data_IF_010801358894
#
_entry.id   IF_010801358894
#
_cell.length_a   1.000
_cell.length_b   1.000
_cell.length_c   1.000
_cell.angle_alpha   90.00
_cell.angle_beta   90.00
_cell.angle_gamma   90.00
#
_symmetry.space_group_name_H-M   'P 1'
#
loop_
_entity.id
_entity.type
_entity.pdbx_description
1 polymer ?
#
# COMPACT_ATOMS: atom_id res chain seq x y z
N UNK A 1 -41.33 -81.11 -24.04
CA UNK A 1 -40.43 -80.50 -22.72
C UNK A 1 -40.60 -79.05 -23.15
N UNK A 2 -41.65 -78.51 -22.00
CA UNK A 2 -41.75 -77.09 -22.21
C UNK A 2 -40.74 -76.12 -21.16
N UNK A 3 -40.50 -74.96 -21.57
CA UNK A 3 -39.36 -74.53 -20.91
C UNK A 3 -40.00 -73.66 -19.84
N UNK A 4 -39.89 -74.22 -18.43
CA UNK A 4 -40.00 -73.03 -17.43
C UNK A 4 -39.51 -71.90 -17.04
N UNK A 5 -38.13 -71.67 -17.61
CA UNK A 5 -37.10 -70.69 -17.67
C UNK A 5 -38.14 -69.26 -17.56
N UNK A 6 -39.09 -68.52 -18.05
CA UNK A 6 -38.93 -67.32 -17.92
C UNK A 6 -39.18 -66.56 -17.03
N UNK A 7 -40.35 -67.30 -16.36
CA UNK A 7 -40.72 -67.13 -15.02
C UNK A 7 -39.58 -67.08 -13.72
N UNK A 8 -39.12 -67.93 -13.66
CA UNK A 8 -37.60 -68.05 -12.63
C UNK A 8 -37.08 -67.14 -12.97
N UNK A 9 -36.98 -66.48 -14.17
CA UNK A 9 -35.84 -65.19 -14.07
C UNK A 9 -36.28 -64.15 -13.59
N UNK A 10 -37.77 -63.71 -13.88
CA UNK A 10 -38.70 -62.70 -13.49
C UNK A 10 -38.92 -62.25 -11.75
N UNK A 11 -38.93 -63.46 -11.04
CA UNK A 11 -38.94 -64.37 -10.10
C UNK A 11 -37.51 -63.62 -9.03
N UNK A 12 -36.03 -64.13 -10.03
CA UNK A 12 -35.17 -63.56 -9.41
C UNK A 12 -34.82 -61.72 -9.67
N UNK A 13 -35.14 -61.26 -10.82
CA UNK A 13 -35.11 -60.30 -10.80
C UNK A 13 -35.80 -59.28 -9.85
N UNK A 14 -37.11 -59.69 -9.32
CA UNK A 14 -38.10 -59.27 -8.71
C UNK A 14 -37.05 -59.28 -7.01
N UNK A 15 -36.78 -60.12 -6.40
CA UNK A 15 -35.52 -60.86 -5.27
C UNK A 15 -34.38 -59.91 -5.09
N UNK A 16 -33.54 -59.90 -6.72
CA UNK A 16 -32.30 -58.55 -6.71
C UNK A 16 -33.35 -57.28 -6.41
N UNK A 17 -33.90 -56.74 -6.49
CA UNK A 17 -34.18 -55.27 -6.73
C UNK A 17 -34.93 -55.41 -5.47
N UNK A 18 -35.73 -56.18 -4.75
CA UNK A 18 -36.39 -56.35 -2.87
C UNK A 18 -35.06 -55.65 -2.42
N UNK A 19 -34.18 -57.01 -2.35
CA UNK A 19 -32.69 -57.25 -1.28
C UNK A 19 -32.08 -55.72 -1.68
N UNK A 20 -32.12 -55.13 -2.93
CA UNK A 20 -31.37 -53.73 -3.26
C UNK A 20 -31.92 -52.87 -2.41
N UNK A 21 -33.31 -52.40 -2.57
CA UNK A 21 -34.49 -51.57 -1.87
C UNK A 21 -34.20 -51.94 -0.31
N UNK A 22 -33.49 -53.05 0.32
CA UNK A 22 -33.44 -53.17 1.60
C UNK A 22 -32.67 -52.84 2.37
N UNK A 23 -31.15 -53.03 1.55
CA UNK A 23 -30.19 -52.29 1.35
C UNK A 23 -30.48 -51.02 1.42
N UNK A 24 -30.67 -50.20 0.76
CA UNK A 24 -31.07 -48.95 0.38
C UNK A 24 -31.66 -48.19 1.57
N UNK A 25 -32.99 -48.97 1.98
CA UNK A 25 -33.53 -48.52 2.96
C UNK A 25 -32.50 -48.74 4.43
N UNK A 26 -31.70 -49.67 4.71
CA UNK A 26 -30.45 -50.00 6.02
C UNK A 26 -29.70 -48.90 5.93
N UNK A 27 -29.02 -48.38 4.49
CA UNK A 27 -28.03 -47.23 4.42
C UNK A 27 -29.08 -46.05 4.53
N UNK A 28 -30.20 -45.94 4.26
CA UNK A 28 -30.40 -44.26 4.26
C UNK A 28 -31.16 -43.83 6.23
N UNK A 29 -31.20 -45.09 6.49
CA UNK A 29 -31.33 -45.62 7.95
C UNK A 29 -30.08 -45.24 8.75
N UNK A 30 -28.64 -46.06 8.63
CA UNK A 30 -27.90 -46.28 9.21
C UNK A 30 -27.05 -44.60 9.28
N UNK A 31 -27.40 -43.90 8.04
CA UNK A 31 -27.31 -42.21 7.31
C UNK A 31 -28.15 -41.74 8.53
N UNK A 32 -28.87 -42.05 9.07
CA UNK A 32 -29.96 -41.11 9.85
C UNK A 32 -29.37 -41.42 11.41
N UNK A 33 -28.95 -41.97 11.73
CA UNK A 33 -28.21 -42.36 13.02
C UNK A 33 -27.11 -42.11 13.17
N UNK A 34 -26.35 -41.78 11.83
CA UNK A 34 -24.98 -40.81 12.15
C UNK A 34 -25.37 -39.65 12.29
N UNK A 35 -26.50 -38.82 11.63
CA UNK A 35 -26.38 -37.75 12.15
C UNK A 35 -26.17 -37.12 13.56
N UNK A 36 -25.79 -35.95 13.25
CA UNK A 36 -25.66 -35.62 14.53
C UNK A 36 -27.11 -35.18 15.03
N UNK A 37 -27.41 -35.80 16.23
CA UNK A 37 -28.36 -35.35 17.05
C UNK A 37 -28.84 -33.73 17.33
N UNK A 38 -29.83 -32.84 16.85
CA UNK A 38 -30.41 -31.43 17.21
C UNK A 38 -29.75 -31.10 18.80
N UNK A 39 -29.01 -29.61 18.55
CA UNK A 39 -28.89 -29.80 19.78
C UNK A 39 -29.84 -29.67 20.67
N UNK A 40 -29.73 -29.62 22.13
CA UNK A 40 -30.95 -29.88 23.28
C UNK A 40 -31.01 -28.34 23.46
N UNK A 41 -32.39 -27.70 24.02
CA UNK A 41 -32.48 -26.46 24.25
C UNK A 41 -31.67 -25.21 25.23
N UNK A 42 -31.44 -26.70 26.49
CA UNK A 42 -30.15 -25.98 27.52
C UNK A 42 -28.80 -25.86 26.78
N UNK A 43 -28.22 -26.63 25.67
CA UNK A 43 -27.14 -26.52 25.13
C UNK A 43 -27.27 -25.15 24.34
N UNK A 44 -28.26 -24.77 23.44
CA UNK A 44 -28.38 -24.25 22.73
C UNK A 44 -28.15 -22.95 24.15
N UNK A 45 -29.07 -22.75 24.74
CA UNK A 45 -29.20 -21.40 25.79
C UNK A 45 -28.03 -20.95 26.39
N UNK A 46 -27.22 -22.10 26.80
CA UNK A 46 -26.00 -22.47 26.96
C UNK A 46 -24.85 -21.56 26.84
N UNK A 47 -25.10 -21.92 25.36
CA UNK A 47 -24.15 -21.12 24.04
C UNK A 47 -24.78 -20.00 23.82
N UNK A 48 -25.81 -19.42 23.65
CA UNK A 48 -25.73 -18.09 23.85
C UNK A 48 -25.20 -17.03 24.87
N UNK A 49 -25.67 -17.89 26.24
CA UNK A 49 -25.06 -17.32 27.28
C UNK A 49 -23.74 -16.83 27.72
N UNK A 50 -23.35 -17.57 27.07
CA UNK A 50 -21.68 -17.87 26.57
C UNK A 50 -21.12 -16.80 25.61
N UNK A 51 -21.54 -16.51 24.49
CA UNK A 51 -21.35 -15.17 23.29
C UNK A 51 -21.42 -14.52 24.04
N UNK A 52 -22.80 -13.63 24.84
CA UNK A 52 -23.50 -12.36 25.49
C UNK A 52 -21.95 -12.85 26.15
N UNK A 53 -21.34 -13.71 27.59
CA UNK A 53 -20.76 -13.55 28.08
C UNK A 53 -19.07 -12.86 27.82
N UNK A 54 -18.67 -13.34 26.80
CA UNK A 54 -17.44 -13.27 25.70
C UNK A 54 -17.88 -11.96 25.27
N UNK A 55 -18.75 -11.05 24.35
CA UNK A 55 -19.09 -10.18 24.42
C UNK A 55 -18.55 -9.47 24.95
N UNK A 56 -19.53 -9.01 26.08
CA UNK A 56 -19.43 -8.31 27.11
C UNK A 56 -18.02 -8.10 27.70
N UNK A 57 -17.58 -9.48 28.16
CA UNK A 57 -15.92 -9.18 28.74
C UNK A 57 -14.91 -8.37 27.58
N UNK A 58 -15.22 -8.69 26.25
CA UNK A 58 -14.37 -7.60 25.59
C UNK A 58 -14.50 -5.92 25.75
N UNK A 59 -16.24 -5.87 25.79
CA UNK A 59 -16.44 -4.61 25.97
C UNK A 59 -16.22 -4.01 27.21
N UNK A 60 -16.09 -4.45 28.22
CA UNK A 60 -15.95 -3.62 29.35
C UNK A 60 -14.67 -4.21 29.74
N UNK A 61 -13.37 -4.77 29.27
CA UNK A 61 -12.42 -4.99 29.47
C UNK A 61 -11.16 -3.83 27.82
N UNK A 62 -12.35 -3.13 27.86
CA UNK A 62 -12.00 -2.30 26.80
C UNK A 62 -11.08 -1.40 27.21
N UNK A 63 -9.95 -0.98 26.61
CA UNK A 63 -9.57 0.32 26.97
C UNK A 63 -8.40 0.67 26.05
N UNK A 64 -9.34 0.85 24.62
CA UNK A 64 -8.13 1.30 23.43
C UNK A 64 -8.65 3.02 23.51
N UNK A 65 -10.33 3.29 23.74
CA UNK A 65 -9.43 5.09 23.89
C UNK A 65 -8.78 5.53 24.79
N UNK A 66 -8.30 4.80 26.29
CA UNK A 66 -7.62 5.36 26.36
C UNK A 66 -6.10 5.18 26.23
N UNK A 67 -5.76 3.95 25.51
CA UNK A 67 -4.67 4.30 24.62
C UNK A 67 -4.51 4.86 23.89
N UNK A 68 -5.14 5.27 22.78
CA UNK A 68 -5.27 6.14 21.88
C UNK A 68 -5.19 7.74 22.32
N UNK A 69 -6.19 8.10 23.53
CA UNK A 69 -5.73 9.28 24.63
C UNK A 69 -4.40 9.74 24.87
N UNK A 70 -3.36 8.34 25.33
CA UNK A 70 -2.38 8.40 25.74
C UNK A 70 -1.10 8.72 24.67
N UNK A 71 -1.64 8.02 23.46
CA UNK A 71 -0.72 8.20 22.20
C UNK A 71 -0.68 9.81 21.78
N UNK A 72 -2.38 10.41 21.72
CA UNK A 72 -2.18 11.41 21.02
C UNK A 72 -1.69 12.53 22.09
N UNK A 73 -1.49 12.30 23.43
CA UNK A 73 -1.09 13.33 24.32
C UNK A 73 0.24 13.72 24.23
N UNK A 74 1.33 12.60 23.37
CA UNK A 74 2.65 12.65 23.07
C UNK A 74 2.93 13.46 21.86
N UNK A 75 2.17 13.38 20.98
CA UNK A 75 1.93 13.82 19.41
C UNK A 75 3.04 15.28 19.36
N UNK A 76 2.60 16.44 20.41
CA UNK A 76 2.90 17.20 20.11
C UNK A 76 4.96 17.26 20.28
N UNK A 77 5.01 16.97 21.52
CA UNK A 77 6.44 16.50 21.61
C UNK A 77 6.98 15.59 20.86
N UNK A 78 6.79 14.81 20.29
CA UNK A 78 7.25 13.92 19.19
C UNK A 78 7.39 14.80 18.04
N UNK A 79 6.81 15.32 17.47
CA UNK A 79 6.55 16.44 16.20
C UNK A 79 7.56 17.24 16.86
N UNK A 80 7.50 18.30 17.27
CA UNK A 80 8.99 19.13 17.95
C UNK A 80 9.81 18.38 18.25
N UNK A 81 10.47 17.10 18.12
CA UNK A 81 11.69 15.68 18.09
C UNK A 81 11.72 15.87 17.15
N UNK A 82 11.30 15.84 15.62
CA UNK A 82 10.99 15.17 14.32
C UNK A 82 11.06 13.90 14.10
N UNK A 83 10.23 13.21 15.12
CA UNK A 83 10.07 11.30 15.41
C UNK A 83 8.37 11.77 15.33
N UNK A 84 8.09 11.73 13.69
CA UNK A 84 6.56 11.56 13.35
C UNK A 84 6.33 10.40 12.79
N UNK A 85 7.44 9.12 12.94
CA UNK A 85 7.95 8.38 12.24
C UNK A 85 7.17 6.88 13.84
N UNK A 86 7.79 7.62 14.52
CA UNK A 86 7.66 7.29 16.48
C UNK A 86 6.11 7.22 16.29
N UNK A 87 5.40 8.37 16.43
CA UNK A 87 3.97 8.75 16.72
C UNK A 87 3.29 7.99 15.69
N UNK A 88 3.60 7.49 14.50
CA UNK A 88 2.44 6.92 13.34
C UNK A 88 2.90 5.50 13.99
N UNK A 89 3.94 4.57 14.14
CA UNK A 89 3.93 3.40 14.66
C UNK A 89 2.98 3.22 15.90
N UNK A 90 3.21 4.32 16.89
CA UNK A 90 2.07 4.20 17.86
C UNK A 90 0.86 3.68 17.66
N UNK A 91 0.35 4.94 16.53
CA UNK A 91 -0.78 4.83 15.99
C UNK A 91 -1.30 3.52 15.37
N UNK A 92 -0.85 2.87 14.82
CA UNK A 92 -0.87 1.90 13.87
C UNK A 92 -0.66 0.45 14.80
N UNK A 93 0.01 1.11 15.88
CA UNK A 93 -0.06 -0.55 17.12
C UNK A 93 -1.91 -0.31 17.74
N UNK A 94 -2.28 0.68 18.11
CA UNK A 94 -3.53 1.36 18.24
C UNK A 94 -4.79 0.66 17.85
N UNK A 95 -4.77 1.05 15.87
CA UNK A 95 -5.20 0.50 15.09
C UNK A 95 -5.24 -0.89 15.16
N UNK A 96 -4.24 -1.52 15.21
CA UNK A 96 -4.38 -2.90 14.71
C UNK A 96 -5.12 -3.73 16.46
N UNK A 97 -4.76 -2.96 17.53
CA UNK A 97 -5.91 -3.52 18.44
C UNK A 97 -7.36 -3.12 18.56
N UNK A 98 -7.46 -1.96 17.80
CA UNK A 98 -8.70 -1.62 17.90
C UNK A 98 -9.83 -3.09 16.74
N UNK A 99 -8.77 -3.05 15.75
CA UNK A 99 -9.47 -3.91 13.99
C UNK A 99 -9.72 -5.22 14.96
N UNK A 100 -8.74 -5.66 15.75
CA UNK A 100 -8.32 -7.22 16.45
C UNK A 100 -9.89 -6.74 17.16
N UNK A 101 -10.31 -6.11 18.15
CA UNK A 101 -10.79 -6.10 19.57
C UNK A 101 -13.29 -6.00 18.07
N UNK A 102 -12.59 -5.27 17.16
CA UNK A 102 -14.13 -4.87 15.90
C UNK A 102 -14.13 -7.01 15.23
N UNK A 103 -13.41 -7.27 15.26
CA UNK A 103 -13.33 -8.68 14.49
C UNK A 103 -14.11 -9.63 15.44
N UNK A 104 -13.34 -9.26 16.83
CA UNK A 104 -13.59 -10.32 17.39
C UNK A 104 -15.01 -10.52 18.25
N UNK A 105 -15.49 -9.24 17.89
CA UNK A 105 -16.85 -8.94 18.75
C UNK A 105 -17.62 -9.25 17.29
N UNK A 106 -17.78 -8.91 15.99
CA UNK A 106 -18.12 -9.54 15.01
C UNK A 106 -18.23 -11.51 15.04
N UNK A 107 -16.77 -12.10 15.17
CA UNK A 107 -17.37 -13.29 14.99
C UNK A 107 -18.09 -13.76 16.07
N UNK A 108 -18.13 -13.31 17.68
CA UNK A 108 -18.96 -13.50 18.41
C UNK A 108 -19.96 -13.25 18.06
N UNK A 109 -20.48 -12.04 17.75
CA UNK A 109 -21.98 -11.94 17.68
C UNK A 109 -22.38 -12.78 16.00
N UNK A 110 -21.73 -13.54 15.51
CA UNK A 110 -22.12 -14.27 14.55
C UNK A 110 -22.61 -15.43 14.57
N UNK A 111 -21.87 -16.17 15.96
CA UNK A 111 -21.98 -17.05 16.62
C UNK A 111 -23.24 -17.32 17.44
N UNK A 112 -23.08 -15.79 17.83
CA UNK A 112 -24.48 -15.30 18.62
C UNK A 112 -25.65 -15.54 18.02
N UNK A 113 -25.64 -15.30 16.59
CA UNK A 113 -26.91 -15.41 15.68
C UNK A 113 -27.18 -16.71 14.93
N UNK A 114 -26.61 -17.27 15.31
CA UNK A 114 -26.35 -18.59 14.66
C UNK A 114 -27.32 -19.57 15.74
N UNK A 115 -26.81 -18.91 16.81
CA UNK A 115 -27.32 -19.68 18.13
C UNK A 115 -28.86 -19.38 18.53
N UNK A 116 -29.42 -18.41 18.43
CA UNK A 116 -30.42 -17.63 18.05
C UNK A 116 -31.54 -18.20 17.30
N UNK A 117 -30.63 -18.27 15.50
CA UNK A 117 -31.62 -18.89 14.56
C UNK A 117 -31.45 -20.21 14.90
N UNK A 118 -30.77 -21.13 15.68
CA UNK A 118 -30.83 -22.56 15.92
C UNK A 118 -31.85 -22.88 16.96
N UNK A 119 -32.10 -21.92 17.92
CA UNK A 119 -32.93 -21.71 18.80
C UNK A 119 -34.39 -21.90 18.21
N UNK A 120 -34.88 -20.44 17.46
CA UNK A 120 -35.73 -20.64 16.67
C UNK A 120 -36.30 -21.63 15.62
N UNK A 121 -35.77 -22.39 14.93
CA UNK A 121 -35.62 -23.70 14.37
C UNK A 121 -36.32 -25.06 15.70
N UNK A 122 -35.46 -25.08 16.96
CA UNK A 122 -35.85 -25.87 17.55
C UNK A 122 -37.42 -25.50 18.48
N UNK A 123 -37.68 -24.19 18.75
CA UNK A 123 -38.98 -23.70 18.75
C UNK A 123 -39.91 -24.02 18.29
N UNK A 124 -39.82 -23.93 16.63
CA UNK A 124 -40.69 -24.21 15.63
C UNK A 124 -41.06 -25.26 15.54
N UNK A 125 -39.97 -26.41 15.98
CA UNK A 125 -40.24 -27.72 15.95
C UNK A 125 -40.94 -28.21 16.66
N UNK A 126 -40.79 -28.18 18.28
CA UNK A 126 -41.81 -28.23 19.19
C UNK A 126 -41.98 -27.04 20.09
N UNK A 127 -43.40 -26.91 19.95
CA UNK A 127 -44.52 -25.56 20.15
C UNK A 127 -44.55 -24.86 21.87
N UNK A 128 -44.09 -26.62 22.35
CA UNK A 128 -44.49 -26.71 24.02
C UNK A 128 -42.87 -25.74 24.50
N UNK A 129 -41.98 -25.15 23.74
CA UNK A 129 -40.91 -24.31 24.10
C UNK A 129 -40.67 -22.97 23.43
N UNK A 130 -42.06 -22.71 23.04
CA UNK A 130 -42.49 -21.10 22.90
C UNK A 130 -42.17 -20.17 24.48
N UNK A 131 -42.75 -20.92 25.52
CA UNK A 131 -42.88 -20.36 26.30
C UNK A 131 -41.11 -20.58 27.02
N UNK A 132 -41.12 -21.41 27.28
CA UNK A 132 -39.42 -21.41 27.76
C UNK A 132 -38.64 -20.53 27.12
N UNK A 133 -38.42 -20.18 25.73
CA UNK A 133 -38.02 -19.22 24.79
C UNK A 133 -38.30 -17.38 25.38
N UNK A 134 -39.43 -17.61 25.73
CA UNK A 134 -39.96 -16.02 26.22
C UNK A 134 -39.74 -15.74 27.67
N UNK A 135 -39.50 -16.98 28.68
CA UNK A 135 -38.97 -16.92 29.97
C UNK A 135 -37.51 -16.58 29.99
N UNK A 136 -36.88 -17.27 28.76
CA UNK A 136 -35.45 -17.21 28.72
C UNK A 136 -35.14 -15.91 28.01
N UNK A 137 -35.74 -15.13 27.20
CA UNK A 137 -35.25 -13.54 26.84
C UNK A 137 -35.86 -12.68 27.47
N UNK A 138 -36.84 -12.97 28.56
CA UNK A 138 -36.97 -12.17 29.92
C UNK A 138 -35.58 -12.21 30.99
N UNK A 139 -34.58 -13.19 30.79
CA UNK A 139 -33.49 -13.24 31.36
C UNK A 139 -32.56 -12.60 31.54
N UNK A 140 -31.47 -11.97 32.02
CA UNK A 140 -30.39 -10.61 31.83
C UNK A 140 -29.02 -11.61 32.06
N UNK A 141 -27.99 -11.64 31.54
CA UNK A 141 -26.60 -12.12 31.49
C UNK A 141 -25.53 -10.70 31.69
N UNK A 142 -25.40 -10.37 33.17
CA UNK A 142 -23.96 -9.64 33.38
C UNK A 142 -25.10 -8.18 33.44
N UNK A 143 -26.45 -8.20 33.37
CA UNK A 143 -26.71 -6.86 33.16
C UNK A 143 -27.34 -6.42 32.41
N UNK A 144 -27.20 -7.57 30.95
CA UNK A 144 -27.70 -6.98 29.66
C UNK A 144 -28.64 -8.39 28.97
N UNK A 145 -30.15 -7.78 28.72
CA UNK A 145 -31.07 -8.48 28.62
C UNK A 145 -30.25 -9.63 27.31
N UNK A 146 -31.08 -11.21 27.46
CA UNK A 146 -30.88 -12.00 26.22
C UNK A 146 -31.95 -11.63 25.51
N UNK A 147 -32.74 -10.89 25.38
CA UNK A 147 -33.79 -10.63 23.78
C UNK A 147 -32.92 -10.30 22.67
N UNK A 148 -32.99 -10.92 21.50
CA UNK A 148 -32.28 -11.08 20.66
C UNK A 148 -32.11 -9.49 19.86
N UNK A 149 -33.25 -8.47 20.18
CA UNK A 149 -33.62 -7.28 19.47
C UNK A 149 -32.61 -6.64 19.94
N UNK A 150 -32.30 -6.36 21.80
CA UNK A 150 -31.71 -5.58 22.51
C UNK A 150 -30.48 -6.34 22.28
N UNK A 151 -29.19 -7.54 22.19
CA UNK A 151 -28.67 -7.75 22.12
C UNK A 151 -27.92 -7.32 20.79
N UNK A 152 -28.68 -7.36 19.67
CA UNK A 152 -28.44 -7.00 18.17
C UNK A 152 -28.02 -5.93 18.04
N UNK A 153 -28.51 -4.86 18.70
CA UNK A 153 -28.39 -2.96 19.45
C UNK A 153 -27.59 -2.86 19.95
N UNK A 154 -27.44 -3.27 20.92
CA UNK A 154 -26.10 -3.38 22.25
C UNK A 154 -24.77 -3.70 21.15
N UNK A 155 -25.18 -4.65 19.93
CA UNK A 155 -23.61 -5.43 19.87
C UNK A 155 -23.10 -3.89 18.76
N UNK A 156 -24.13 -3.93 18.08
CA UNK A 156 -23.96 -2.99 16.81
C UNK A 156 -24.13 -1.52 17.18
N UNK A 157 -24.38 -0.62 18.22
CA UNK A 157 -23.34 0.69 18.66
C UNK A 157 -22.09 0.28 19.18
N UNK A 158 -21.69 -0.76 19.97
CA UNK A 158 -20.45 -1.02 20.35
C UNK A 158 -19.34 -1.11 18.76
N UNK A 159 -19.56 -1.98 18.04
CA UNK A 159 -19.29 -1.70 16.05
C UNK A 159 -19.34 0.03 15.93
N UNK A 160 -19.85 0.51 15.89
CA UNK A 160 -20.12 1.45 15.60
C UNK A 160 -19.30 2.43 16.32
N UNK A 161 -19.46 2.35 17.24
CA UNK A 161 -18.01 2.88 18.50
C UNK A 161 -16.36 2.85 17.89
N UNK A 162 -16.57 1.40 18.02
CA UNK A 162 -14.93 0.98 17.66
C UNK A 162 -14.54 1.58 16.04
N UNK A 163 -15.65 1.28 15.05
CA UNK A 163 -15.78 1.94 13.86
C UNK A 163 -15.20 3.47 13.31
N UNK A 164 -15.68 4.33 14.56
CA UNK A 164 -15.86 5.60 14.94
C UNK A 164 -13.92 5.53 15.20
N UNK A 165 -13.71 5.11 16.32
CA UNK A 165 -12.19 5.15 16.56
C UNK A 165 -11.05 4.64 15.83
N UNK A 166 -11.73 3.73 15.43
CA UNK A 166 -10.86 3.17 13.96
C UNK A 166 -10.65 4.73 13.11
N UNK A 167 -11.97 5.10 12.44
CA UNK A 167 -11.68 6.13 11.69
C UNK A 167 -10.74 7.26 12.14
N UNK A 168 -10.90 7.97 13.18
CA UNK A 168 -10.46 8.86 13.83
C UNK A 168 -8.50 8.20 13.79
N UNK A 169 -8.21 7.25 14.44
CA UNK A 169 -6.90 6.56 14.78
C UNK A 169 -6.31 6.71 12.84
N UNK A 170 -7.11 6.30 11.72
CA UNK A 170 -6.57 6.45 10.80
C UNK A 170 -6.17 7.83 10.15
N UNK A 171 -7.22 8.47 10.62
CA UNK A 171 -7.13 10.14 10.33
C UNK A 171 -5.80 10.58 10.83
N UNK A 172 -5.58 10.66 12.03
CA UNK A 172 -4.33 10.96 13.18
C UNK A 172 -3.27 10.17 12.22
N UNK A 173 -3.34 8.85 11.60
CA UNK A 173 -2.17 8.53 10.95
C UNK A 173 -1.71 9.31 9.60
N UNK A 174 -2.66 9.38 8.78
CA UNK A 174 -2.33 10.48 7.50
C UNK A 174 -2.07 11.70 7.90
N UNK A 175 -2.21 12.36 9.38
CA UNK A 175 -1.20 13.37 9.73
C UNK A 175 -0.31 13.43 10.00
N UNK A 176 0.32 12.28 10.57
CA UNK A 176 1.59 11.65 11.18
C UNK A 176 2.48 12.03 9.83
N UNK A 177 1.87 10.74 8.86
CA UNK A 177 2.75 10.55 7.60
C UNK A 177 2.66 12.00 6.94
N UNK A 178 1.80 12.68 6.87
CA UNK A 178 2.37 14.44 6.84
C UNK A 178 3.48 14.87 6.90
N UNK A 179 3.35 14.49 7.91
CA UNK A 179 4.53 15.66 9.32
C UNK A 179 5.47 14.46 8.90
N UNK A 180 6.14 13.62 8.91
CA UNK A 180 6.93 13.27 8.96
C UNK A 180 7.49 13.07 7.05
N UNK A 181 6.60 13.14 6.40
CA UNK A 181 7.17 13.67 5.03
C UNK A 181 8.33 15.25 5.09
N UNK A 182 7.61 16.46 5.83
CA UNK A 182 7.72 17.54 6.03
C UNK A 182 9.27 17.58 6.67
N UNK A 183 9.36 16.42 7.67
CA UNK A 183 10.41 16.39 8.80
C UNK A 183 11.20 16.13 7.22
N UNK A 184 11.12 14.62 6.25
CA UNK A 184 11.82 14.69 5.47
C UNK A 184 12.71 15.76 4.57
N UNK A 185 11.61 16.44 4.34
CA UNK A 185 12.13 17.97 3.15
C UNK A 185 12.71 18.85 3.64
N UNK A 186 12.71 18.60 5.36
CA UNK A 186 13.62 19.88 5.68
C UNK A 186 14.94 19.44 5.86
N UNK A 187 15.42 18.04 5.58
CA UNK A 187 16.55 17.23 5.99
C UNK A 187 16.96 17.98 4.82
N UNK A 188 16.17 17.80 3.45
CA UNK A 188 17.21 18.05 1.89
C UNK A 188 17.56 19.43 1.63
N UNK A 189 16.38 20.11 2.02
CA UNK A 189 16.88 21.69 2.40
C UNK A 189 17.94 22.19 3.27
N UNK A 190 18.27 21.43 4.73
CA UNK A 190 19.49 21.77 4.91
C UNK A 190 20.79 21.45 4.37
N UNK A 191 20.30 19.89 3.69
CA UNK A 191 21.69 19.57 2.86
C UNK A 191 22.10 20.78 1.69
N UNK A 192 21.16 20.82 0.98
CA UNK A 192 21.39 22.32 0.27
C UNK A 192 21.91 22.91 0.35
N UNK A 193 21.47 23.76 1.57
CA UNK A 193 21.75 25.11 2.44
C UNK A 193 23.72 24.89 2.17
N UNK A 194 23.65 24.18 3.39
CA UNK A 194 25.15 23.34 3.14
C UNK A 194 25.79 23.27 2.61
N UNK A 195 25.26 22.92 1.09
CA UNK A 195 26.14 22.61 -0.43
C UNK A 195 26.45 24.15 -0.68
N UNK A 196 25.33 25.18 -0.01
CA UNK A 196 25.57 26.66 -0.86
C UNK A 196 27.17 27.28 -0.16
N UNK A 197 26.36 26.65 1.36
CA UNK A 197 27.47 27.63 2.45
C UNK A 197 29.04 27.25 1.79
N UNK A 198 29.23 25.97 1.44
CA UNK A 198 30.53 25.39 1.13
C UNK A 198 30.65 25.53 -0.71
N UNK A 199 29.95 26.02 -1.08
CA UNK A 199 30.60 26.29 -2.74
C UNK A 199 30.78 28.25 -2.69
N UNK A 200 29.85 28.91 -1.24
CA UNK A 200 30.11 30.50 -1.16
C UNK A 200 31.80 30.34 -0.76
N UNK A 201 32.40 29.43 0.37
CA UNK A 201 33.50 29.40 0.67
C UNK A 201 34.46 28.98 -0.24
N UNK A 202 34.23 28.45 -1.28
CA UNK A 202 35.43 27.81 -2.21
C UNK A 202 35.44 29.20 -3.02
N UNK A 203 34.09 29.51 -3.33
CA UNK A 203 34.03 30.63 -4.44
C UNK A 203 34.98 32.11 -3.90
N UNK A 204 34.95 31.93 -2.62
CA UNK A 204 35.58 33.24 -1.65
C UNK A 204 37.19 32.67 -2.14
N UNK A 205 37.91 31.05 -1.41
CA UNK A 205 38.94 31.32 -1.58
C UNK A 205 39.32 30.92 -3.02
N UNK A 206 38.54 31.02 -4.07
CA UNK A 206 39.48 31.07 -5.82
C UNK A 206 39.01 32.51 -6.11
N UNK A 207 38.54 33.56 -5.35
CA UNK A 207 38.71 34.92 -5.49
C UNK A 207 39.52 35.71 -5.22
N UNK A 208 39.94 35.30 -3.58
CA UNK A 208 41.48 35.35 -3.04
C UNK A 208 42.51 35.24 -3.49
N UNK A 209 42.43 34.04 -4.17
CA UNK A 209 43.66 33.45 -5.24
C UNK A 209 43.99 34.29 -6.18
N UNK A 210 42.74 34.84 -6.68
CA UNK A 210 42.75 35.60 -8.17
C UNK A 210 43.39 36.87 -7.87
N UNK A 211 42.47 37.67 -6.41
CA UNK A 211 43.17 38.84 -6.45
C UNK A 211 44.49 39.09 -5.68
N UNK A 212 44.89 38.01 -5.72
CA UNK A 212 46.75 37.56 -4.94
C UNK A 212 47.38 37.56 -6.18
N UNK A 213 46.79 37.12 -7.39
CA UNK A 213 47.67 36.77 -8.55
C UNK A 213 47.43 38.15 -9.57
N UNK A 214 46.62 39.39 -9.45
CA UNK A 214 46.47 40.42 -9.62
C UNK A 214 47.36 41.20 -9.02
N UNK A 215 47.37 40.93 -7.74
CA UNK A 215 48.33 41.95 -7.36
C UNK A 215 50.06 41.82 -7.54
N UNK A 216 49.98 40.77 -7.36
CA UNK A 216 51.39 40.78 -7.89
C UNK A 216 51.97 40.37 -8.93
N UNK A 217 50.48 40.41 -10.21
CA UNK A 217 51.30 40.73 -11.43
C UNK A 217 51.16 42.44 -11.52
N UNK A 218 50.54 43.00 -10.88
CA UNK A 218 50.17 44.60 -10.69
C UNK A 218 51.69 45.11 -10.38
N UNK A 219 52.26 44.56 -9.13
CA UNK A 219 53.60 44.75 -8.71
C UNK A 219 54.81 44.63 -9.82
N UNK A 220 54.94 43.38 -10.42
CA UNK A 220 55.60 42.99 -11.60
C UNK A 220 55.45 44.24 -12.30
N UNK A 221 54.46 44.55 -13.09
CA UNK A 221 54.32 45.64 -13.71
C UNK A 221 54.84 46.97 -13.62
N UNK A 222 54.58 46.97 -12.31
CA UNK A 222 55.52 47.98 -11.70
C UNK A 222 56.79 48.41 -11.67
N UNK A 223 57.26 47.03 -11.44
CA UNK A 223 58.33 46.95 -10.96
C UNK A 223 59.36 47.13 -12.80
N UNK A 224 58.23 46.49 -13.80
CA UNK A 224 58.61 46.59 -14.93
C UNK A 224 58.99 47.78 -15.80
N UNK A 225 57.91 48.51 -15.84
CA UNK A 225 57.75 50.43 -15.31
C UNK A 225 58.87 51.05 -15.07
N UNK A 226 59.15 50.56 -13.82
CA UNK A 226 60.82 51.33 -13.11
C UNK A 226 61.34 50.82 -13.95
N UNK A 227 62.00 49.65 -14.05
CA UNK A 227 62.93 49.64 -15.14
C UNK A 227 63.15 49.71 -16.60
N UNK A 228 62.00 49.70 -17.64
CA UNK A 228 61.68 50.67 -18.36
C UNK A 228 61.85 52.12 -17.98
N UNK A 229 61.91 52.43 -16.80
CA UNK A 229 62.29 54.07 -17.17
C UNK A 229 63.53 54.27 -16.86
N UNK A 230 63.92 53.47 -15.59
CA UNK A 230 65.40 53.43 -15.47
C UNK A 230 66.49 53.38 -16.81
N UNK A 231 66.07 52.28 -17.67
CA UNK A 231 66.42 51.74 -19.23
C UNK A 231 66.63 53.19 -19.71
N UNK A 232 65.01 53.99 -19.88
CA UNK A 232 64.54 54.84 -20.46
C UNK A 232 65.69 56.49 -20.51
N UNK A 233 66.22 56.57 -18.75
CA UNK A 233 67.00 57.58 -18.21
C UNK A 233 68.43 57.37 -18.75
N UNK A 234 68.56 56.03 -18.26
CA UNK A 234 69.92 55.19 -19.16
C UNK A 234 70.20 55.56 -20.61
N UNK A 235 69.05 56.01 -21.58
CA UNK A 235 69.02 55.81 -23.05
C UNK A 235 69.45 57.41 -23.13
N UNK A 236 68.75 58.52 -21.89
CA UNK A 236 68.47 59.80 -22.03
C UNK A 236 70.18 60.36 -21.66
N UNK A 237 70.29 59.78 -20.59
CA UNK A 237 72.34 60.06 -20.26
C UNK A 237 73.11 59.26 -21.29
N UNK A 238 73.22 58.70 -21.93
CA UNK A 238 73.80 58.01 -23.31
C UNK A 238 73.80 59.27 -24.54
N UNK A 239 72.43 59.99 -24.24
CA UNK A 239 72.22 61.03 -25.65
C UNK A 239 72.58 62.79 -25.26
N UNK A 240 73.45 62.48 -24.59
CA UNK A 240 74.22 63.98 -24.69
C UNK A 240 75.65 64.35 -25.16
N UNK A 241 75.65 64.90 -25.86
CA UNK A 241 76.60 65.96 -27.10
C UNK A 241 75.54 66.62 -28.07
N UNK A 242 75.91 67.92 -28.50
CA UNK A 242 74.87 68.76 -28.68
C UNK A 242 74.70 69.58 -30.27
N UNK A 243 73.62 69.77 -30.24
CA UNK A 243 73.48 70.83 -31.74
C UNK A 243 72.38 71.82 -31.46
N UNK A 244 71.96 73.07 -31.52
CA UNK A 244 71.28 73.76 -31.75
C UNK A 244 69.90 73.85 -32.71
N UNK A 245 68.93 74.70 -32.25
CA UNK A 245 68.11 74.91 -32.79
C UNK A 245 68.30 76.00 -34.03
N UNK A 246 67.08 75.83 -35.90
CA UNK A 246 66.52 76.57 -35.57
C UNK A 246 64.95 76.16 -36.23
N UNK A 247 63.72 76.77 -35.46
CA UNK A 247 62.50 77.83 -35.67
C UNK A 247 62.34 77.85 -36.90
N UNK A 248 61.26 77.68 -36.87
CA UNK A 248 60.13 78.12 -38.09
C UNK A 248 58.55 77.52 -37.32
N UNK A 249 58.26 78.79 -36.77
CA UNK A 249 56.48 78.70 -36.80
C UNK A 249 55.45 79.23 -38.04
N UNK A 250 54.16 79.51 -37.91
CA UNK A 250 53.49 78.36 -37.48
C UNK A 250 52.30 78.65 -38.92
N UNK A 251 51.31 77.79 -38.94
CA UNK A 251 49.66 77.78 -39.38
C UNK A 251 49.00 76.78 -39.05
N UNK A 252 47.96 77.45 -38.17
CA UNK A 252 46.65 76.84 -37.97
C UNK A 252 45.63 76.83 -38.98
N UNK A 253 44.45 76.29 -39.31
CA UNK A 253 43.63 76.03 -37.97
C UNK A 253 42.73 74.58 -38.64
N UNK A 254 41.84 74.22 -37.93
CA UNK A 254 40.86 73.53 -37.86
C UNK A 254 40.02 72.65 -36.51
N UNK A 255 39.62 72.76 -35.29
CA UNK A 255 38.13 73.04 -35.66
C UNK A 255 37.32 71.99 -35.50
N UNK A 256 36.94 71.31 -34.42
CA UNK A 256 35.59 70.65 -34.04
C UNK A 256 35.74 70.33 -32.55
N UNK A 257 35.25 71.14 -31.41
CA UNK A 257 34.02 71.33 -31.05
C UNK A 257 33.45 70.11 -29.94
N UNK A 258 32.81 69.96 -29.28
CA UNK A 258 31.21 70.00 -28.78
C UNK A 258 31.93 69.12 -27.09
N UNK A 259 32.03 69.41 -26.04
CA UNK A 259 31.28 69.99 -25.23
C UNK A 259 30.61 68.58 -24.26
N UNK A 260 31.19 68.37 -22.84
CA UNK A 260 30.60 69.42 -21.72
C UNK A 260 29.70 68.43 -21.40
N UNK A 261 29.85 67.53 -20.08
CA UNK A 261 29.57 67.63 -18.74
C UNK A 261 28.16 67.89 -18.02
N UNK A 262 27.73 67.20 -17.25
CA UNK A 262 27.00 67.30 -15.93
C UNK A 262 25.62 66.44 -16.29
N UNK A 263 25.59 65.10 -15.38
CA UNK A 263 24.33 65.52 -14.18
C UNK A 263 23.21 65.15 -14.47
N UNK A 264 22.56 64.16 -13.70
CA UNK A 264 20.68 64.90 -13.12
C UNK A 264 20.30 63.31 -13.05
N UNK A 265 19.33 63.43 -11.82
CA UNK A 265 18.86 62.03 -11.17
C UNK A 265 17.74 61.90 -12.16
N UNK A 266 16.73 60.69 -11.44
CA UNK A 266 15.16 60.88 -11.64
C UNK A 266 14.79 59.31 -12.67
N UNK A 267 14.90 58.54 -11.76
CA UNK A 267 13.30 57.82 -11.54
C UNK A 267 11.88 57.72 -12.51
N UNK A 268 12.07 56.04 -12.60
CA UNK A 268 11.44 56.06 -13.07
C UNK A 268 10.97 54.25 -12.79
N UNK A 269 10.12 54.12 -11.37
CA UNK A 269 9.25 53.07 -10.97
C UNK A 269 9.14 52.18 -12.61
N UNK A 270 9.05 50.74 -12.59
CA UNK A 270 8.55 50.12 -13.51
C UNK A 270 8.46 48.74 -12.44
N UNK A 271 7.12 48.51 -11.77
CA UNK A 271 6.32 47.27 -11.29
C UNK A 271 6.84 46.42 -12.45
N UNK A 272 7.04 45.12 -11.83
CA UNK A 272 6.48 43.71 -12.77
C UNK A 272 6.05 42.93 -11.80
N UNK A 273 4.66 42.71 -11.64
CA UNK A 273 4.06 41.59 -11.39
C UNK A 273 3.80 40.54 -10.66
N UNK A 274 3.32 40.02 -9.57
CA UNK A 274 2.98 38.61 -9.28
C UNK A 274 2.68 37.99 -10.53
N UNK A 275 3.66 36.67 -10.48
CA UNK A 275 2.54 35.63 -11.07
C UNK A 275 2.61 34.38 -10.14
N UNK A 276 1.19 34.55 -10.07
CA UNK A 276 0.58 33.57 -9.34
C UNK A 276 0.40 32.53 -10.68
N UNK A 277 0.74 31.31 -10.15
CA UNK A 277 0.31 29.76 -10.67
C UNK A 277 -0.05 29.02 -10.01
N UNK A 278 -1.27 29.16 -9.92
CA UNK A 278 -2.47 28.45 -9.77
C UNK A 278 -2.70 27.30 -11.23
N UNK A 279 -2.59 26.00 -10.65
CA UNK A 279 -2.63 25.07 -11.70
C UNK A 279 -3.48 23.93 -10.27
N UNK A 280 -5.09 23.89 -9.86
CA UNK A 280 -5.04 22.68 -9.63
C UNK A 280 -5.65 22.10 -11.17
N UNK A 281 -5.32 20.73 -11.08
CA UNK A 281 -5.80 20.33 -12.11
C UNK A 281 -6.00 18.60 -11.35
N UNK A 282 -7.00 18.30 -11.62
CA UNK A 282 -7.18 16.79 -10.89
C UNK A 282 -7.30 15.55 -12.04
N UNK A 283 -6.59 14.69 -11.53
CA UNK A 283 -6.32 13.09 -12.11
C UNK A 283 -6.85 12.10 -11.43
N UNK A 284 -8.15 11.29 -11.65
CA UNK A 284 -8.32 10.30 -11.27
C UNK A 284 -6.68 9.13 -11.82
N UNK A 285 -6.40 7.97 -11.05
CA UNK A 285 -5.78 7.30 -11.32
C UNK A 285 -6.35 6.14 -10.87
N UNK A 286 -6.98 5.47 -11.80
CA UNK A 286 -6.99 4.06 -12.31
C UNK A 286 -6.42 3.35 -12.58
N UNK A 287 -5.33 2.16 -12.20
CA UNK A 287 -4.99 1.16 -13.20
C UNK A 287 -4.16 0.10 -12.08
N UNK A 288 -5.01 -0.89 -11.96
CA UNK A 288 -4.86 -2.64 -12.14
C UNK A 288 -3.25 -2.84 -12.42
N UNK A 289 -2.65 -3.02 -10.81
CA UNK A 289 -1.23 -3.61 -10.73
C UNK A 289 -1.33 -5.56 -10.90
N UNK A 290 -1.94 -5.56 -12.23
CA UNK A 290 -1.78 -6.91 -12.59
C UNK A 290 -0.45 -7.99 -12.72
N UNK A 291 0.05 -8.48 -11.53
CA UNK A 291 1.29 -9.38 -11.78
C UNK A 291 1.71 -10.14 -13.19
N UNK A 292 3.24 -9.41 -13.28
CA UNK A 292 3.98 -10.14 -14.62
C UNK A 292 5.12 -10.70 -14.14
N UNK A 293 5.38 -12.42 -13.54
CA UNK A 293 6.29 -12.53 -13.42
C UNK A 293 6.98 -13.51 -15.14
N UNK A 294 8.41 -12.65 -15.04
CA UNK A 294 8.96 -12.81 -16.52
C UNK A 294 10.30 -12.35 -16.79
N UNK A 295 10.79 -13.53 -16.80
CA UNK A 295 12.32 -14.42 -17.10
C UNK A 295 13.11 -13.40 -18.16
N UNK A 296 14.24 -12.76 -18.05
CA UNK A 296 14.99 -12.25 -18.55
C UNK A 296 15.16 -13.15 -19.82
N UNK A 297 15.35 -13.03 -20.86
CA UNK A 297 15.32 -13.71 -22.36
C UNK A 297 16.24 -12.55 -23.18
N UNK A 298 17.13 -12.89 -24.17
CA UNK A 298 17.98 -11.97 -24.55
C UNK A 298 18.06 -11.18 -25.98
N UNK A 299 18.57 -10.54 -26.33
CA UNK A 299 18.38 -9.66 -27.08
C UNK A 299 18.57 -10.41 -28.77
N UNK A 300 17.44 -9.24 -29.10
CA UNK A 300 18.15 -9.17 -30.95
C UNK A 300 16.34 -8.82 -31.68
N UNK A 301 16.05 -7.87 -32.20
CA UNK A 301 15.83 -6.85 -33.06
C UNK A 301 15.92 -5.70 -33.16
N UNK A 302 16.71 -4.73 -33.98
CA UNK A 302 16.50 -3.59 -34.59
C UNK A 302 15.80 -2.88 -34.76
N UNK A 303 14.71 -2.47 -35.10
CA UNK A 303 13.56 -1.79 -35.47
C UNK A 303 13.93 -0.36 -35.30
N UNK A 304 14.39 0.38 -36.59
CA UNK A 304 14.44 2.14 -36.27
C UNK A 304 13.36 2.79 -36.43
N UNK A 305 13.14 3.79 -35.62
CA UNK A 305 12.03 4.60 -35.22
C UNK A 305 12.73 6.11 -34.55
N UNK A 306 13.71 6.80 -35.38
CA UNK A 306 14.32 7.90 -34.98
C UNK A 306 12.96 8.89 -34.31
N UNK A 307 12.48 8.71 -32.92
CA UNK A 307 12.51 10.03 -32.35
C UNK A 307 12.84 10.12 -30.67
N UNK A 308 13.73 10.69 -30.77
CA UNK A 308 14.11 10.62 -29.38
C UNK A 308 13.79 11.34 -27.87
N UNK A 309 12.44 10.98 -27.51
CA UNK A 309 11.70 11.22 -26.33
C UNK A 309 12.81 11.12 -25.01
N UNK A 310 13.30 12.29 -24.46
CA UNK A 310 14.04 12.18 -23.08
C UNK A 310 13.55 11.31 -22.19
N UNK A 311 12.09 10.56 -22.51
CA UNK A 311 11.89 9.76 -21.24
C UNK A 311 12.20 8.20 -21.40
N UNK A 312 12.69 7.88 -22.83
CA UNK A 312 12.80 6.74 -22.99
C UNK A 312 14.52 6.89 -23.20
N UNK A 313 15.49 7.57 -22.88
CA UNK A 313 16.27 7.75 -22.28
C UNK A 313 16.88 7.44 -20.97
N UNK A 314 15.55 7.87 -20.01
CA UNK A 314 15.42 8.08 -18.61
C UNK A 314 15.15 6.99 -17.91
N UNK A 315 13.88 6.04 -18.82
CA UNK A 315 13.82 4.41 -18.39
C UNK A 315 15.01 3.58 -18.74
N UNK A 316 15.68 3.58 -19.78
CA UNK A 316 17.10 3.11 -19.93
C UNK A 316 17.95 3.05 -19.20
N UNK A 317 18.31 4.14 -18.86
CA UNK A 317 19.15 4.87 -17.75
C UNK A 317 18.56 4.27 -16.42
N UNK A 318 17.38 4.24 -16.01
CA UNK A 318 16.99 3.75 -14.48
C UNK A 318 16.87 2.26 -15.22
N UNK A 319 17.15 1.71 -15.75
CA UNK A 319 16.79 -0.25 -16.22
C UNK A 319 18.40 -0.40 -16.16
N UNK A 320 19.33 0.04 -16.73
CA UNK A 320 20.66 -0.42 -16.06
C UNK A 320 21.26 -0.03 -14.97
N UNK A 321 20.86 1.12 -14.10
CA UNK A 321 20.93 1.40 -13.03
C UNK A 321 20.14 0.27 -11.90
N UNK A 322 18.89 -0.28 -12.35
CA UNK A 322 18.89 -1.14 -11.07
C UNK A 322 19.17 -2.83 -11.93
N UNK A 323 19.52 -2.76 -12.74
CA UNK A 323 20.63 -3.99 -12.78
C UNK A 323 21.69 -4.08 -12.41
N UNK A 324 22.70 -2.90 -12.45
CA UNK A 324 24.02 -2.89 -11.51
C UNK A 324 23.38 -2.81 -10.46
N UNK A 325 22.78 -2.43 -9.77
CA UNK A 325 22.53 -2.34 -8.20
C UNK A 325 21.94 -4.05 -7.81
N UNK A 326 21.30 -4.23 -8.53
CA UNK A 326 21.32 -5.76 -8.27
C UNK A 326 22.46 -7.22 -8.40
N UNK A 327 23.22 -6.45 -9.46
CA UNK A 327 24.83 -7.45 -9.98
C UNK A 327 25.31 -6.86 -8.26
N UNK A 328 25.80 -5.70 -8.39
CA UNK A 328 26.49 -5.58 -6.75
C UNK A 328 25.78 -6.21 -5.82
N UNK A 329 24.36 -5.78 -5.72
CA UNK A 329 24.03 -6.63 -3.91
C UNK A 329 24.08 -8.50 -4.46
N UNK A 330 24.20 -8.82 -5.49
CA UNK A 330 24.71 -10.32 -5.22
C UNK A 330 25.92 -10.74 -5.57
N UNK A 331 26.55 -9.93 -6.02
CA UNK A 331 28.46 -9.95 -5.59
C UNK A 331 28.82 -9.88 -4.30
N UNK A 332 27.80 -8.73 -3.19
CA UNK A 332 28.40 -8.78 -2.44
C UNK A 332 27.34 -9.15 -0.70
N UNK A 333 26.48 -9.95 -1.34
CA UNK A 333 25.79 -10.75 -0.34
C UNK A 333 26.77 -12.32 0.09
N UNK A 334 27.26 -11.95 1.27
CA UNK A 334 27.43 -13.02 2.49
C UNK A 334 26.30 -13.36 3.30
N UNK A 335 25.31 -13.18 2.40
CA UNK A 335 23.97 -13.37 2.78
C UNK A 335 23.54 -14.86 2.55
N UNK A 336 23.32 -16.03 3.02
CA UNK A 336 22.49 -16.90 2.94
C UNK A 336 21.27 -16.83 1.98
N UNK A 337 20.93 -17.46 0.67
CA UNK A 337 19.82 -17.41 -0.20
C UNK A 337 18.86 -18.41 0.94
N UNK A 338 17.77 -17.77 1.79
CA UNK A 338 16.90 -18.52 2.53
C UNK A 338 16.42 -19.26 1.41
N UNK A 339 16.84 -20.00 0.52
CA UNK A 339 15.82 -21.00 0.09
C UNK A 339 14.99 -21.47 1.03
N UNK A 340 13.40 -21.14 1.16
CA UNK A 340 12.18 -21.57 1.55
C UNK A 340 12.06 -23.04 1.04
N UNK A 341 12.73 -24.29 1.51
CA UNK A 341 12.47 -25.43 1.12
C UNK A 341 10.99 -25.55 1.70
N UNK A 342 10.36 -25.54 0.29
CA UNK A 342 8.82 -25.71 0.20
C UNK A 342 8.16 -27.56 0.34
N UNK A 343 9.15 -28.04 1.30
CA UNK A 343 8.98 -29.24 2.06
C UNK A 343 8.19 -29.36 3.00
N UNK A 344 6.30 -28.38 2.40
CA UNK A 344 5.56 -29.08 3.62
C UNK A 344 5.22 -30.49 3.16
N UNK A 345 5.78 -31.09 4.01
CA UNK A 345 4.74 -32.89 4.00
C UNK A 345 3.99 -32.71 4.64
N UNK A 346 3.08 -32.22 4.13
CA UNK A 346 1.47 -32.44 4.89
C UNK A 346 1.43 -33.59 5.38
N UNK A 347 1.52 -33.41 7.35
CA UNK A 347 0.94 -34.79 8.32
C UNK A 347 -0.07 -35.99 6.71
N UNK A 348 0.47 -37.50 7.14
CA UNK A 348 -0.93 -38.18 6.31
C UNK A 348 -1.75 -37.94 6.76
N UNK A 349 -2.46 -37.35 8.46
CA UNK A 349 -4.10 -36.87 8.59
C UNK A 349 -4.34 -35.73 8.06
N UNK A 350 -3.14 -34.93 7.52
CA UNK A 350 -4.15 -33.65 6.57
C UNK A 350 -4.51 -33.98 4.90
N UNK A 351 -4.19 -35.70 4.46
CA UNK A 351 -3.79 -35.91 2.60
C UNK A 351 -5.27 -36.20 2.38
N UNK A 352 -6.78 -35.94 3.40
CA UNK A 352 -7.79 -35.93 2.79
C UNK A 352 -8.74 -34.57 2.84
N UNK A 353 -8.40 -33.67 2.82
CA UNK A 353 -9.26 -33.08 2.57
C UNK A 353 -10.20 -33.06 1.07
N UNK A 354 -12.10 -33.41 1.29
CA UNK A 354 -12.64 -33.66 0.69
C UNK A 354 -12.97 -32.37 0.20
N UNK A 355 -13.22 -32.62 -1.56
CA UNK A 355 -13.87 -31.44 -2.08
C UNK A 355 -14.91 -31.20 -1.86
N UNK A 356 -15.42 -30.17 -0.80
CA UNK A 356 -16.75 -29.74 -0.67
C UNK A 356 -17.81 -29.52 -1.72
N UNK A 357 -17.11 -29.48 -3.42
CA UNK A 357 -18.37 -29.37 -4.23
C UNK A 357 -18.63 -30.59 -4.90
N UNK A 358 -17.74 -31.71 -4.63
CA UNK A 358 -18.58 -33.13 -5.44
C UNK A 358 -17.87 -34.28 -4.07
N UNK A 359 -17.91 -34.09 -2.50
CA UNK A 359 -17.48 -35.12 -1.56
C UNK A 359 -16.91 -36.26 -1.88
N UNK A 360 -15.84 -36.09 -3.45
CA UNK A 360 -14.67 -37.46 -3.72
C UNK A 360 -13.82 -36.84 -3.26
N UNK A 361 -12.83 -37.96 -2.21
CA UNK A 361 -11.56 -38.12 -1.79
C UNK A 361 -10.60 -38.36 -2.97
N UNK A 362 -9.45 -37.29 -2.92
CA UNK A 362 -8.51 -37.40 -4.22
C UNK A 362 -7.76 -36.94 -3.40
N UNK A 363 -6.17 -37.65 -3.62
CA UNK A 363 -5.10 -37.15 -3.74
C UNK A 363 -4.59 -35.97 -4.01
N UNK A 364 -4.43 -35.03 -3.63
CA UNK A 364 -3.73 -33.71 -4.06
C UNK A 364 -2.58 -34.50 -4.86
N UNK A 365 -1.91 -34.28 -5.95
CA UNK A 365 -0.70 -34.72 -6.52
C UNK A 365 -0.92 -33.71 -7.78
N UNK A 366 0.20 -32.62 -7.69
CA UNK A 366 1.06 -30.84 -7.86
C UNK A 366 0.13 -30.43 -9.26
N UNK A 367 -0.43 -31.03 -10.04
CA UNK A 367 -1.45 -30.65 -11.24
C UNK A 367 -2.78 -30.60 -10.98
N UNK A 368 -3.14 -29.63 -10.44
CA UNK A 368 -4.23 -29.10 -9.70
C UNK A 368 -5.39 -28.82 -11.52
N UNK A 369 -5.70 -29.43 -12.34
CA UNK A 369 -6.56 -29.09 -13.09
C UNK A 369 -7.88 -29.00 -12.14
N UNK A 370 -8.55 -27.91 -12.56
CA UNK A 370 -9.92 -27.35 -11.49
C UNK A 370 -10.96 -28.39 -12.65
N UNK A 371 -11.63 -28.49 -11.58
CA UNK A 371 -13.03 -29.61 -11.97
C UNK A 371 -13.87 -28.49 -12.59
N UNK A 372 -13.39 -28.65 -14.34
CA UNK A 372 -14.37 -28.48 -15.53
C UNK A 372 -15.50 -29.26 -15.48
N UNK A 373 -16.87 -28.90 -15.20
CA UNK A 373 -18.05 -29.51 -15.60
C UNK A 373 -18.22 -30.15 -16.70
N UNK A 374 -18.27 -31.79 -17.02
CA UNK A 374 -19.30 -32.01 -18.48
C UNK A 374 -20.24 -31.43 -18.87
N UNK A 375 -20.77 -30.68 -19.54
CA UNK A 375 -21.84 -30.44 -19.98
C UNK A 375 -22.65 -31.57 -20.96
N UNK A 376 -23.15 -32.02 -20.26
CA UNK A 376 -24.31 -33.09 -20.77
C UNK A 376 -25.45 -32.61 -21.39
N UNK A 377 -25.12 -32.58 -23.00
CA UNK A 377 -26.64 -32.41 -23.57
C UNK A 377 -28.29 -33.09 -22.83
N UNK A 378 -28.98 -32.66 -22.50
CA UNK A 378 -29.95 -32.87 -22.23
C UNK A 378 -30.96 -33.25 -23.49
N UNK A 379 -31.09 -33.78 -24.41
CA UNK A 379 -32.09 -34.83 -25.20
C UNK A 379 -33.00 -34.60 -24.36
N UNK A 380 -34.32 -33.33 -24.29
CA UNK A 380 -35.01 -33.75 -23.89
C UNK A 380 -36.54 -34.87 -24.94
N UNK A 381 -36.88 -35.66 -24.67
CA UNK A 381 -38.15 -36.66 -24.89
C UNK A 381 -39.39 -36.09 -24.11
N UNK A 382 -40.35 -35.51 -25.03
CA UNK A 382 -41.88 -35.70 -25.13
C UNK A 382 -42.51 -35.93 -23.89
N UNK A 383 -43.69 -34.31 -23.48
CA UNK A 383 -44.89 -34.82 -23.48
C UNK A 383 -45.84 -33.79 -24.64
N UNK A 384 -46.17 -34.89 -25.53
CA UNK A 384 -47.39 -34.16 -26.59
C UNK A 384 -49.09 -34.59 -25.76
N UNK A 385 -49.15 -33.90 -25.21
CA UNK A 385 -50.90 -34.17 -24.77
C UNK A 385 -51.49 -33.37 -25.79
N UNK A 386 -52.85 -34.24 -26.43
CA UNK A 386 -53.56 -34.23 -27.13
C UNK A 386 -54.80 -34.14 -26.43
N UNK A 387 -55.03 -32.18 -26.91
CA UNK A 387 -56.32 -31.79 -26.57
C UNK A 387 -57.20 -32.43 -27.90
N UNK A 388 -58.28 -33.62 -27.29
CA UNK A 388 -59.75 -33.70 -28.34
C UNK A 388 -60.93 -32.91 -27.43
N UNK A 389 -61.48 -31.91 -28.55
CA UNK A 389 -62.80 -31.40 -28.07
C UNK A 389 -64.30 -32.38 -28.14
N UNK A 390 -65.16 -31.43 -27.75
CA UNK A 390 -66.36 -32.24 -27.29
C UNK A 390 -67.11 -33.00 -25.92
#
# INVERSE_FOLDING_TARGET
MASTQPTDEFTRKRQTQERRLIEEICYKRSCVRLAPSFPSEEEIQKKIRKFMRYIYSIVTSNSLFNGLAEVSATKSKLFARAEAALYKCRLEKVHMEVSNTMDRIRGAAEGLSMAYEVYGLLVLSDKALETSRDAFYDEEEQGVSLEPSFIADFVRKELDFLEELNHRIESEIREAQLQEQNESRVSEFEKVKNMISELREDFSKEWEQIRGQIDSQNDSMKSMKESIEAMGESLRNMSEAPARVPDIKPDSPRETSMEEDQGGAEDTDDQVEEDLLDFGEEYDYCDSISEVNGKCASADKVEHEQFSYPEKQRKMELGRRRCLIRAFLAGKSDVPERRISYLNSMRPEDTFLVCLFCLAKRHITRTAKICERPVEDEKNPMYSLSRQPS
#
